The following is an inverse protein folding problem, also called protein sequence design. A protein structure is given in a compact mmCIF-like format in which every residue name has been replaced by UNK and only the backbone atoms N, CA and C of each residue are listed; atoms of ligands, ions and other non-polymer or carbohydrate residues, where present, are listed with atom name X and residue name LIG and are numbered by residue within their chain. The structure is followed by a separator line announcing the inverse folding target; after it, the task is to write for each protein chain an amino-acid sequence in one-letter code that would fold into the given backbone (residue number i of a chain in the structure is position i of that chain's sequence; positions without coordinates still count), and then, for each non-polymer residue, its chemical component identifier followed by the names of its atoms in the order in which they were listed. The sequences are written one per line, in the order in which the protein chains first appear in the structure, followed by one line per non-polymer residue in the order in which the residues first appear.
data_IF_827739870406
#
_entry.id   IF_827739870406
#
_cell.length_a   1.000
_cell.length_b   1.000
_cell.length_c   1.000
_cell.angle_alpha   90.00
_cell.angle_beta   90.00
_cell.angle_gamma   90.00
#
_symmetry.space_group_name_H-M   'P 1'
#
loop_
_entity.id
_entity.type
_entity.pdbx_description
1 polymer ?
#
# COMPACT_ATOMS: atom_id res chain seq x y z
N UNK A 1 9.24 -3.73 4.81
CA UNK A 1 8.54 -3.75 3.82
C UNK A 1 7.63 -5.32 3.34
N UNK A 2 6.21 -5.56 3.02
CA UNK A 2 5.93 -6.84 3.42
C UNK A 2 5.32 -6.59 2.32
N UNK A 3 4.90 -7.64 1.34
CA UNK A 3 3.98 -7.74 0.23
C UNK A 3 3.02 -9.15 0.66
N UNK A 4 1.72 -8.89 0.39
CA UNK A 4 0.62 -9.99 0.70
C UNK A 4 0.04 -10.13 -0.42
N UNK A 5 -0.21 -11.44 -0.69
CA UNK A 5 -0.69 -12.00 -2.34
C UNK A 5 -2.50 -12.44 -2.01
N UNK A 6 -3.44 -12.90 -3.00
CA UNK A 6 -4.33 -12.53 -2.69
C UNK A 6 -4.66 -14.25 -2.58
N UNK A 7 -4.38 -14.71 -1.51
CA UNK A 7 -4.49 -16.11 -0.94
C UNK A 7 -4.26 -16.15 0.86
N UNK A 8 -5.15 -17.66 1.08
CA UNK A 8 -4.92 -17.89 3.15
C UNK A 8 -3.76 -17.65 3.73
N UNK A 9 -2.75 -18.22 2.59
CA UNK A 9 -1.92 -19.31 3.49
C UNK A 9 -0.73 -17.91 3.50
N UNK A 10 -0.69 -16.89 2.30
CA UNK A 10 -0.10 -15.63 2.45
C UNK A 10 -0.21 -14.25 3.55
N UNK A 11 -1.82 -14.22 3.02
CA UNK A 11 -2.59 -13.68 4.58
C UNK A 11 -2.31 -13.74 6.01
N UNK A 12 -2.45 -15.35 6.15
CA UNK A 12 -2.16 -15.77 7.76
C UNK A 12 -0.47 -15.54 7.91
N UNK A 13 0.22 -16.05 6.95
CA UNK A 13 1.89 -16.09 7.47
C UNK A 13 2.31 -14.11 7.31
N UNK A 14 1.80 -13.30 6.96
CA UNK A 14 1.64 -12.03 6.91
C UNK A 14 1.27 -11.59 8.41
N UNK A 15 0.23 -11.98 8.48
CA UNK A 15 -0.32 -11.22 9.88
C UNK A 15 0.81 -11.83 10.76
N UNK A 16 1.18 -13.18 11.31
CA UNK A 16 1.94 -13.64 12.06
C UNK A 16 3.48 -12.99 11.96
N UNK A 17 3.85 -12.60 10.75
CA UNK A 17 5.46 -11.73 10.91
C UNK A 17 5.28 -10.64 11.36
N UNK A 18 4.02 -10.01 10.89
CA UNK A 18 3.58 -8.62 11.55
C UNK A 18 3.39 -8.22 12.91
N UNK A 19 2.93 -9.40 13.22
CA UNK A 19 2.41 -9.83 15.15
C UNK A 19 3.90 -9.70 15.70
N UNK A 20 4.94 -10.44 14.86
CA UNK A 20 6.57 -10.74 15.46
C UNK A 20 7.28 -9.51 15.54
N UNK A 21 6.98 -8.89 14.58
CA UNK A 21 7.88 -7.40 13.94
C UNK A 21 7.61 -6.33 14.86
N UNK A 22 5.97 -6.39 14.71
CA UNK A 22 5.40 -5.61 15.94
C UNK A 22 5.67 -5.33 17.19
N UNK A 23 6.07 -6.59 17.89
CA UNK A 23 6.27 -7.09 19.14
C UNK A 23 7.61 -6.80 19.74
N UNK A 24 8.56 -6.04 18.43
CA UNK A 24 9.77 -5.88 19.20
C UNK A 24 9.85 -4.41 18.31
N UNK A 25 8.85 -3.29 18.30
CA UNK A 25 8.62 -1.81 17.96
C UNK A 25 8.64 -1.41 16.44
N UNK A 26 8.83 -2.56 15.74
CA UNK A 26 9.49 -2.39 14.57
C UNK A 26 8.35 -1.52 13.80
N UNK A 27 8.85 -0.88 12.68
CA UNK A 27 7.98 -0.28 11.69
C UNK A 27 7.53 -1.21 10.95
N UNK A 28 6.39 -0.98 9.93
CA UNK A 28 6.24 -1.72 9.14
C UNK A 28 5.47 -1.21 8.02
N UNK A 29 6.01 -1.09 6.67
CA UNK A 29 4.98 -0.73 5.31
C UNK A 29 4.63 -2.27 4.71
N UNK A 30 3.35 -2.38 4.29
CA UNK A 30 2.58 -3.81 3.68
C UNK A 30 1.83 -3.28 2.44
N UNK A 31 1.95 -3.78 1.38
CA UNK A 31 1.16 -3.85 -0.18
C UNK A 31 -0.01 -4.51 -0.04
N UNK A 32 -0.71 -3.93 -0.26
CA UNK A 32 -2.38 -4.52 -0.26
C UNK A 32 -3.41 -4.79 -1.99
N UNK A 33 -2.70 -3.87 -2.80
CA UNK A 33 -3.55 -3.75 -3.80
C UNK A 33 -3.46 -5.41 -5.10
N UNK A 34 -2.65 -6.24 -3.91
CA UNK A 34 -2.73 -7.47 -4.44
C UNK A 34 -4.24 -8.37 -4.08
N UNK A 35 -5.10 -7.88 -2.99
CA UNK A 35 -5.66 -8.33 -2.76
C UNK A 35 -7.31 -8.23 -3.28
N UNK A 36 -7.92 -9.06 -3.58
CA UNK A 36 -9.41 -8.41 -4.36
C UNK A 36 -10.08 -7.99 -3.91
N UNK A 37 -11.07 -7.09 -5.02
CA UNK A 37 -11.67 -6.40 -4.01
C UNK A 37 -13.35 -6.80 -3.37
N UNK A 38 -13.60 -5.87 -3.04
CA UNK A 38 -15.14 -6.18 -2.28
C UNK A 38 -16.35 -6.54 -3.63
N UNK A 39 -17.04 -7.45 -3.27
CA UNK A 39 -17.97 -8.03 -4.01
C UNK A 39 -17.01 -9.31 -5.81
N UNK A 40 -16.16 -9.42 -5.48
CA UNK A 40 -15.49 -10.63 -5.95
C UNK A 40 -15.68 -11.70 -5.48
N UNK A 41 -15.72 -12.56 -6.72
CA UNK A 41 -16.32 -14.06 -6.28
C UNK A 41 -14.54 -14.74 -5.89
N UNK A 42 -15.00 -15.55 -4.84
CA UNK A 42 -14.08 -16.38 -4.17
C UNK A 42 -14.04 -17.80 -4.80
N UNK A 43 -13.78 -18.10 -5.59
CA UNK A 43 -13.79 -19.48 -6.15
C UNK A 43 -14.05 -20.98 -5.55
N UNK A 44 -13.11 -21.05 -4.39
CA UNK A 44 -12.86 -22.15 -3.42
C UNK A 44 -14.21 -22.17 -2.66
N UNK A 45 -14.71 -21.06 -2.44
CA UNK A 45 -15.59 -21.36 -1.76
C UNK A 45 -17.25 -20.53 -1.97
N UNK A 46 -16.89 -20.70 -3.69
CA UNK A 46 -18.24 -20.20 -4.37
C UNK A 46 -19.20 -18.69 -3.15
N UNK A 47 -18.37 -17.79 -2.25
CA UNK A 47 -18.40 -16.71 -1.83
C UNK A 47 -18.05 -15.63 -2.54
N UNK A 48 -18.41 -14.58 -1.80
CA UNK A 48 -18.07 -13.09 -1.93
C UNK A 48 -17.13 -12.51 -1.40
N UNK A 49 -15.87 -11.52 -1.67
CA UNK A 49 -15.06 -10.49 -1.05
C UNK A 49 -15.49 -9.59 -0.52
N UNK A 50 -15.14 -9.78 0.54
CA UNK A 50 -15.66 -8.16 1.69
C UNK A 50 -14.63 -7.21 1.46
N UNK A 51 -13.31 -7.38 0.17
CA UNK A 51 -12.20 -6.24 0.09
C UNK A 51 -11.34 -6.60 1.03
N UNK A 52 -10.51 -5.33 0.86
CA UNK A 52 -9.38 -5.06 1.42
C UNK A 52 -9.46 -4.06 3.30
N UNK A 53 -11.09 -3.37 3.41
CA UNK A 53 -11.23 -3.15 4.71
C UNK A 53 -10.98 -4.09 6.20
N UNK A 54 -11.61 -5.48 5.23
CA UNK A 54 -11.82 -6.37 6.64
C UNK A 54 -10.33 -6.86 6.92
N UNK A 55 -8.99 -6.83 6.41
CA UNK A 55 -8.03 -7.04 6.04
C UNK A 55 -7.21 -5.93 7.13
N UNK A 56 -7.88 -4.40 6.39
CA UNK A 56 -7.57 -3.55 7.04
C UNK A 56 -7.26 -3.52 9.03
N UNK A 57 -9.23 -3.97 8.83
CA UNK A 57 -9.39 -4.27 10.57
C UNK A 57 -8.58 -5.43 11.35
N UNK A 58 -7.96 -6.06 10.89
CA UNK A 58 -7.07 -6.94 11.24
C UNK A 58 -6.00 -6.38 11.76
N UNK A 59 -5.40 -5.77 10.44
CA UNK A 59 -3.86 -4.75 10.77
C UNK A 59 -3.94 -4.02 11.96
N UNK A 60 -5.30 -3.02 11.93
CA UNK A 60 -5.47 -2.14 12.77
C UNK A 60 -4.98 -2.77 14.59
N UNK A 61 -6.09 -3.86 14.26
CA UNK A 61 -6.32 -4.66 15.81
C UNK A 61 -5.01 -5.41 16.13
N UNK A 62 -3.90 -5.92 15.13
CA UNK A 62 -2.61 -5.74 15.68
C UNK A 62 -1.89 -4.93 15.99
N UNK A 63 -2.17 -3.48 15.37
CA UNK A 63 -1.33 -2.41 15.47
C UNK A 63 -1.85 -2.33 17.31
N UNK A 64 -2.67 -2.27 17.59
CA UNK A 64 -2.89 -2.28 18.71
C UNK A 64 -2.52 -3.04 20.14
N UNK A 65 -3.08 -4.62 19.59
CA UNK A 65 -3.05 -5.22 20.75
C UNK A 65 -1.92 -5.90 20.44
N UNK A 66 -0.39 -5.99 19.72
CA UNK A 66 0.91 -6.22 20.42
C UNK A 66 1.51 -4.95 21.11
N UNK A 67 0.61 -4.04 21.22
CA UNK A 67 1.48 -2.98 22.19
C UNK A 67 1.24 -2.75 23.03
N UNK A 68 2.28 -3.88 23.86
CA UNK A 68 2.02 -4.39 25.23
C UNK A 68 2.56 -3.03 26.21
N UNK A 69 2.04 -1.68 26.10
CA UNK A 69 2.91 -0.82 27.07
C UNK A 69 4.02 -0.89 27.04
N UNK A 70 4.87 -1.08 25.65
CA UNK A 70 6.14 -0.38 25.58
C UNK A 70 6.54 1.38 25.26
N UNK A 71 7.51 1.53 25.54
CA UNK A 71 7.66 3.11 25.52
C UNK A 71 8.11 3.04 23.92
N UNK A 72 7.84 2.38 22.79
CA UNK A 72 7.64 2.93 21.45
C UNK A 72 6.74 2.23 20.91
N UNK A 73 5.70 2.00 20.50
CA UNK A 73 4.61 1.34 19.68
C UNK A 73 4.66 1.07 18.29
N UNK A 74 4.63 -0.13 17.90
CA UNK A 74 4.61 -0.64 16.45
C UNK A 74 4.07 -0.01 15.67
N UNK A 75 3.71 0.51 14.23
CA UNK A 75 3.34 1.10 13.80
C UNK A 75 3.18 0.14 12.37
N UNK A 76 1.91 0.55 11.72
CA UNK A 76 1.92 -0.18 9.95
C UNK A 76 1.35 0.83 9.02
N UNK A 77 2.20 1.21 8.08
CA UNK A 77 1.86 1.37 7.16
C UNK A 77 1.29 0.86 5.68
N UNK A 78 -0.10 1.08 5.12
CA UNK A 78 -0.59 0.23 4.53
C UNK A 78 -0.74 0.80 2.84
N UNK A 79 0.00 0.37 1.75
CA UNK A 79 0.16 0.89 0.49
C UNK A 79 -1.22 0.25 -0.51
N UNK A 80 -1.26 1.34 -0.82
CA UNK A 80 -2.75 0.76 -2.11
C UNK A 80 -2.28 1.60 -3.14
N UNK A 81 -2.94 1.11 -4.54
CA UNK A 81 -2.53 1.34 -5.81
C UNK A 81 -3.79 2.25 -6.51
N UNK A 82 -4.00 3.30 -6.63
CA UNK A 82 -5.42 4.10 -7.16
C UNK A 82 -6.30 3.43 -7.80
N UNK A 83 -6.01 2.44 -8.89
CA UNK A 83 -6.68 1.82 -10.24
C UNK A 83 -7.44 0.73 -9.10
N UNK A 84 -7.37 0.24 -8.07
CA UNK A 84 -8.49 -0.49 -7.12
C UNK A 84 -9.34 -0.10 -6.72
N UNK A 85 -10.49 -1.15 -7.04
CA UNK A 85 -11.96 -0.70 -6.59
C UNK A 85 -11.93 -0.22 -5.29
N UNK A 86 -11.22 -0.65 -4.34
CA UNK A 86 -11.70 -0.14 -2.73
C UNK A 86 -10.72 1.17 -2.56
N UNK A 87 -10.01 1.26 -3.31
CA UNK A 87 -9.32 2.87 -3.18
C UNK A 87 -10.20 3.95 -2.24
N UNK A 88 -11.48 4.18 -2.81
CA UNK A 88 -11.96 5.38 -2.06
C UNK A 88 -12.56 5.07 -0.48
N UNK A 89 -12.93 3.70 0.00
CA UNK A 89 -13.37 3.73 0.94
C UNK A 89 -11.72 3.00 1.83
N UNK A 90 -10.50 2.98 1.10
CA UNK A 90 -9.73 2.75 1.90
C UNK A 90 -8.98 4.64 2.46
N UNK A 91 -9.27 5.91 1.41
CA UNK A 91 -9.12 6.88 1.69
C UNK A 91 -9.60 7.37 2.80
N UNK A 92 -10.47 6.50 3.00
CA UNK A 92 -11.72 7.24 4.29
C UNK A 92 -11.64 6.91 5.69
N UNK A 93 -10.67 5.42 5.49
CA UNK A 93 -10.31 4.56 6.76
C UNK A 93 -10.14 5.40 7.97
N UNK A 94 -9.42 6.65 7.87
CA UNK A 94 -8.74 7.16 8.92
C UNK A 94 -10.04 8.92 9.36
N UNK A 95 -10.92 8.25 8.75
CA UNK A 95 -11.85 9.81 8.60
C UNK A 95 -12.82 9.86 10.52
N UNK A 96 -12.67 10.83 10.60
CA UNK A 96 -13.34 10.81 12.04
C UNK A 96 -15.26 11.06 12.04
N UNK A 97 -15.69 10.80 10.71
CA UNK A 97 -16.98 10.92 10.32
C UNK A 97 -17.59 9.49 9.75
N UNK A 98 -18.51 9.20 9.52
CA UNK A 98 -19.23 7.85 9.04
C UNK A 98 -19.29 6.44 9.18
N UNK A 99 -19.25 5.23 9.16
CA UNK A 99 -19.07 4.40 10.00
C UNK A 99 -18.27 3.82 10.53
N UNK A 100 -18.09 3.38 11.94
CA UNK A 100 -17.26 3.59 12.41
C UNK A 100 -16.68 2.00 12.63
N UNK A 101 -17.57 0.94 12.61
CA UNK A 101 -17.02 -0.37 11.94
C UNK A 101 -15.70 -0.32 10.87
N UNK A 102 -16.32 0.91 9.77
CA UNK A 102 -14.99 0.59 8.11
C UNK A 102 -14.18 1.61 8.60
N UNK A 103 -13.95 1.75 10.27
CA UNK A 103 -12.75 2.73 10.40
C UNK A 103 -11.06 1.85 11.02
N UNK A 104 -10.05 2.59 10.44
CA UNK A 104 -9.13 2.00 11.10
C UNK A 104 -7.74 3.32 11.36
N UNK A 105 -8.17 3.92 12.80
CA UNK A 105 -7.48 5.36 12.56
C UNK A 105 -5.84 4.92 13.30
N UNK A 106 -5.37 4.06 13.75
CA UNK A 106 -4.07 3.65 14.03
C UNK A 106 -3.26 2.97 13.03
N UNK A 107 -3.81 2.64 11.91
CA UNK A 107 -2.72 2.42 10.54
C UNK A 107 -2.49 3.87 10.36
N UNK A 108 -1.69 4.00 9.40
CA UNK A 108 -0.77 4.80 8.40
C UNK A 108 -1.46 4.42 6.99
N UNK A 109 -2.16 5.39 6.34
CA UNK A 109 -2.38 5.37 4.95
C UNK A 109 -1.15 5.37 3.82
N UNK A 110 -1.20 4.88 2.74
CA UNK A 110 -0.36 5.11 1.56
C UNK A 110 -0.53 4.82 0.81
N UNK A 111 -0.48 5.52 -0.55
CA UNK A 111 -1.20 5.43 -2.08
C UNK A 111 0.36 5.60 -2.53
N UNK A 112 0.23 4.28 -3.92
CA UNK A 112 1.51 3.90 -4.56
C UNK A 112 0.61 4.56 -5.84
N UNK A 113 1.26 5.65 -6.51
CA UNK A 113 -0.03 7.05 -7.83
C UNK A 113 1.35 6.65 -8.71
N UNK A 114 0.67 6.00 -9.82
CA UNK A 114 0.99 6.05 -11.59
C UNK A 114 1.07 7.52 -11.66
N UNK A 115 1.87 7.45 -12.27
CA UNK A 115 2.09 8.73 -13.35
C UNK A 115 0.80 8.89 -14.71
N UNK A 116 0.49 7.98 -14.86
CA UNK A 116 -0.89 8.15 -15.63
C UNK A 116 -2.14 8.56 -14.31
N UNK A 117 -2.22 7.80 -13.52
CA UNK A 117 -3.33 8.79 -12.90
C UNK A 117 -3.02 10.14 -12.75
N UNK A 118 -2.27 10.13 -12.01
CA UNK A 118 -1.52 12.18 -12.73
C UNK A 118 -1.99 12.78 -13.92
N UNK A 119 -1.77 12.11 -14.81
CA UNK A 119 -2.03 12.89 -16.14
C UNK A 119 -3.55 12.58 -15.91
N UNK A 120 -4.10 12.09 -15.65
CA UNK A 120 -6.00 11.97 -16.30
C UNK A 120 -6.06 12.97 -15.37
N UNK A 121 -5.72 13.59 -13.87
CA UNK A 121 -6.29 14.26 -13.19
C UNK A 121 -6.02 15.49 -13.84
N UNK A 122 -5.03 15.95 -14.07
CA UNK A 122 -4.18 16.72 -15.26
C UNK A 122 -5.25 17.26 -16.30
N UNK A 123 -5.21 16.40 -17.43
CA UNK A 123 -6.68 16.60 -18.32
C UNK A 123 -8.38 16.51 -18.09
N UNK A 124 -8.34 15.98 -16.96
CA UNK A 124 -9.69 15.79 -16.52
C UNK A 124 -10.32 14.38 -17.26
N UNK A 125 -9.91 13.59 -17.61
CA UNK A 125 -10.43 12.04 -17.71
C UNK A 125 -10.78 11.05 -16.71
N UNK A 126 -11.65 10.18 -17.41
CA UNK A 126 -11.92 9.18 -16.90
C UNK A 126 -11.17 8.25 -16.29
N UNK A 127 -10.67 7.79 -15.21
CA UNK A 127 -10.02 6.95 -13.96
C UNK A 127 -11.17 5.10 -14.27
N UNK A 128 -10.27 3.89 -14.83
CA UNK A 128 -11.33 2.81 -14.02
C UNK A 128 -10.80 2.17 -13.04
N UNK A 129 -11.66 1.81 -12.17
CA UNK A 129 -11.26 0.76 -11.11
C UNK A 129 -11.03 -0.97 -11.60
N UNK A 130 -10.17 -1.20 -11.29
CA UNK A 130 -10.42 -2.93 -11.77
C UNK A 130 -9.33 -3.22 -10.88
N UNK A 131 -10.31 -4.81 -10.86
CA UNK A 131 -10.57 -5.69 -9.62
C UNK A 131 -8.83 -6.74 -10.15
N UNK A 132 -8.16 -6.79 -9.04
CA UNK A 132 -6.73 -7.64 -9.74
C UNK A 132 -6.78 -9.12 -9.92
N UNK A 133 -8.33 -9.82 -9.18
CA UNK A 133 -8.29 -10.78 -9.83
C UNK A 133 -8.94 -11.40 -11.39
N UNK A 134 -9.32 -10.13 -11.74
CA UNK A 134 -9.63 -10.12 -13.46
C UNK A 134 -9.24 -9.46 -13.90
N UNK A 135 -7.93 -8.39 -13.51
CA UNK A 135 -6.99 -7.64 -13.89
C UNK A 135 -5.86 -7.73 -13.55
N UNK A 136 -5.25 -8.74 -13.63
CA UNK A 136 -3.93 -9.06 -13.11
C UNK A 136 -2.57 -8.71 -13.43
N UNK A 137 -1.48 -8.78 -12.35
CA UNK A 137 -0.11 -7.96 -13.25
C UNK A 137 0.12 -6.41 -12.94
N UNK A 138 -1.00 -5.66 -12.87
CA UNK A 138 -1.18 -4.08 -12.89
C UNK A 138 0.11 -3.22 -11.45
N UNK A 139 0.17 -4.32 -10.63
CA UNK A 139 1.01 -4.38 -9.20
C UNK A 139 2.65 -4.18 -9.85
N UNK A 140 2.75 -4.99 -10.67
CA UNK A 140 3.76 -5.71 -11.09
C UNK A 140 4.27 -4.97 -12.16
N UNK A 141 4.22 -4.01 -12.36
CA UNK A 141 4.25 -3.33 -13.92
C UNK A 141 4.41 -1.52 -13.51
N UNK A 142 5.15 -0.97 -14.09
CA UNK A 142 5.02 0.94 -13.94
C UNK A 142 5.48 1.44 -15.10
N UNK A 143 5.56 2.73 -15.58
CA UNK A 143 5.78 3.27 -15.92
C UNK A 143 4.78 2.83 -17.78
N UNK A 144 5.39 3.00 -18.80
CA UNK A 144 4.92 2.71 -20.20
C UNK A 144 3.97 1.20 -20.36
N UNK A 145 4.67 0.17 -19.20
CA UNK A 145 4.29 -1.28 -19.19
C UNK A 145 2.68 -0.98 -18.60
N UNK A 146 2.95 -0.47 -17.42
CA UNK A 146 1.64 0.02 -16.41
C UNK A 146 0.60 0.63 -17.39
N UNK A 147 1.21 1.67 -18.04
CA UNK A 147 0.20 2.31 -19.03
C UNK A 147 -0.66 1.50 -19.74
N UNK A 148 0.31 0.68 -21.13
CA UNK A 148 -0.40 -0.50 -21.95
C UNK A 148 -1.44 -1.41 -20.99
N UNK A 149 -0.52 -1.94 -20.27
CA UNK A 149 -1.60 -2.64 -19.54
C UNK A 149 -2.61 -2.59 -19.00
N UNK A 150 -2.61 -1.42 -18.15
CA UNK A 150 -4.39 -0.53 -17.71
C UNK A 150 -4.83 0.03 -18.89
N UNK A 151 -4.22 0.70 -20.44
CA UNK A 151 -5.36 1.06 -21.60
C UNK A 151 -5.83 -0.44 -21.85
N UNK A 152 -5.01 -1.60 -22.16
CA UNK A 152 -5.72 -3.26 -22.49
C UNK A 152 -6.80 -3.35 -21.97
N UNK A 153 -6.48 -3.33 -20.85
CA UNK A 153 -7.78 -3.55 -19.80
C UNK A 153 -8.82 -2.78 -20.16
N UNK A 154 -8.51 -1.73 -20.05
CA UNK A 154 -9.63 -0.56 -19.99
C UNK A 154 -10.24 -0.49 -21.46
N UNK A 155 -9.88 -0.72 -22.68
CA UNK A 155 -10.73 -1.16 -23.87
C UNK A 155 -11.30 -2.50 -23.87
N UNK A 156 -10.91 -3.24 -23.11
CA UNK A 156 -11.67 -4.72 -22.95
C UNK A 156 -12.78 -4.59 -22.23
N UNK A 157 -12.89 -3.61 -21.44
CA UNK A 157 -14.01 -3.05 -20.48
C UNK A 157 -13.89 -4.18 -19.55
N UNK A 158 -13.18 -4.53 -19.15
CA UNK A 158 -12.31 -5.17 -17.43
C UNK A 158 -12.64 -4.34 -16.78
N UNK A 159 -13.55 -3.09 -16.63
CA UNK A 159 -13.48 -2.43 -15.11
C UNK A 159 -14.93 -2.71 -14.58
N UNK A 160 -14.52 -2.51 -12.61
CA UNK A 160 -15.51 -2.35 -12.26
C UNK A 160 -16.34 -1.39 -12.18
N UNK A 161 -15.66 -0.30 -12.22
CA UNK A 161 -16.39 0.97 -12.37
C UNK A 161 -15.29 2.13 -12.57
N UNK A 162 -16.06 3.37 -13.17
CA UNK A 162 -15.32 4.55 -13.22
C UNK A 162 -16.02 5.84 -12.58
N UNK A 163 -14.46 6.81 -12.55
CA UNK A 163 -14.93 8.00 -11.99
C UNK A 163 -14.15 8.93 -13.02
N UNK A 164 -14.74 10.33 -12.81
CA UNK A 164 -13.17 11.55 -13.34
C UNK A 164 -12.10 11.65 -12.58
N UNK A 165 -11.16 10.97 -12.78
CA UNK A 165 -9.87 11.01 -11.73
C UNK A 165 -10.33 12.68 -10.69
N UNK A 166 -10.45 13.90 -11.35
CA UNK A 166 -10.18 14.81 -10.81
C UNK A 166 -11.16 14.35 -9.30
N UNK A 167 -12.32 13.94 -9.23
CA UNK A 167 -12.95 13.58 -8.00
C UNK A 167 -12.47 12.86 -7.36
N UNK A 168 -11.71 11.73 -7.81
CA UNK A 168 -10.97 10.80 -6.85
C UNK A 168 -9.95 11.46 -6.08
N UNK A 169 -9.21 12.58 -6.94
CA UNK A 169 -8.50 13.12 -6.33
C UNK A 169 -8.53 14.06 -5.13
N UNK A 170 -9.92 15.01 -5.42
CA UNK A 170 -11.00 15.76 -4.35
C UNK A 170 -10.73 14.97 -3.67
N UNK A 171 -11.49 14.03 -3.30
CA UNK A 171 -11.55 13.27 -2.41
C UNK A 171 -10.00 13.24 -1.53
N UNK A 172 -9.27 12.17 -1.86
CA UNK A 172 -7.87 12.35 -1.34
C UNK A 172 -7.45 13.75 -0.32
N UNK A 173 -7.48 14.50 -1.58
CA UNK A 173 -7.27 15.80 -0.43
C UNK A 173 -7.90 16.10 0.13
N UNK A 174 -9.35 16.08 0.49
CA UNK A 174 -10.57 16.34 1.74
C UNK A 174 -9.73 15.48 2.18
N UNK A 175 -9.24 14.25 2.19
CA UNK A 175 -8.83 13.16 3.51
C UNK A 175 -7.33 13.34 4.19
N UNK A 176 -7.01 14.16 3.24
CA UNK A 176 -5.13 14.69 3.88
C UNK A 176 -5.90 16.02 4.60
N UNK A 177 -6.52 16.88 4.02
CA UNK A 177 -7.24 18.39 5.17
C UNK A 177 -7.25 17.86 6.45
N UNK A 178 -8.44 16.07 6.62
CA UNK A 178 -8.97 16.22 7.84
C UNK A 178 -8.08 15.43 8.44
N UNK A 179 -7.39 14.73 7.99
CA UNK A 179 -6.50 13.38 8.51
C UNK A 179 -5.01 13.82 8.83
N UNK A 180 -4.42 14.50 8.03
CA UNK A 180 -3.45 13.82 7.25
C UNK A 180 -2.66 13.17 6.44
N UNK A 181 -4.07 11.93 6.13
CA UNK A 181 -3.28 11.00 5.24
C UNK A 181 -4.45 10.56 4.35
N UNK A 182 -4.26 9.85 3.09
CA UNK A 182 -3.16 9.21 3.33
C UNK A 182 -1.58 9.90 2.39
N UNK A 183 -0.73 9.22 3.03
CA UNK A 183 0.48 9.57 2.20
C UNK A 183 0.57 9.27 0.47
N UNK A 184 1.33 10.38 -0.16
CA UNK A 184 1.16 10.05 -1.87
C UNK A 184 2.59 9.91 -1.86
N UNK A 185 2.89 8.53 -2.41
CA UNK A 185 4.06 8.17 -3.16
C UNK A 185 3.98 8.11 -4.67
N UNK A 186 4.96 8.24 -5.06
CA UNK A 186 4.98 8.30 -6.89
C UNK A 186 5.66 6.96 -7.17
N UNK A 187 4.98 5.70 -8.10
CA UNK A 187 5.19 4.34 -8.49
C UNK A 187 6.52 4.49 -9.32
N UNK A 188 5.77 5.15 -10.34
CA UNK A 188 6.95 5.03 -11.55
C UNK A 188 7.99 5.92 -11.40
N UNK A 189 8.69 7.37 -10.78
CA UNK A 189 9.79 7.50 -9.87
C UNK A 189 10.30 6.61 -9.10
N UNK A 190 9.87 5.95 -8.00
CA UNK A 190 9.94 5.17 -7.31
C UNK A 190 10.67 4.03 -8.02
N UNK A 191 10.33 3.34 -8.59
CA UNK A 191 10.90 1.84 -9.73
C UNK A 191 12.05 2.71 -10.26
N UNK A 192 11.71 3.98 -11.21
CA UNK A 192 12.62 4.32 -12.33
C UNK A 192 14.21 4.58 -11.90
N UNK A 193 14.12 4.87 -10.70
CA UNK A 193 15.49 5.54 -9.85
C UNK A 193 16.26 4.74 -8.92
N UNK A 194 15.30 3.31 -8.48
CA UNK A 194 15.55 2.07 -7.91
C UNK A 194 16.70 1.34 -8.51
N UNK A 195 17.75 1.18 -7.62
CA UNK A 195 19.13 0.76 -7.78
C UNK A 195 18.95 -1.17 -8.10
N UNK A 196 17.42 -1.44 -7.81
CA UNK A 196 16.98 -2.83 -7.47
C UNK A 196 16.18 -3.50 -8.67
N UNK A 197 15.95 -2.47 -10.13
CA UNK A 197 14.98 -2.83 -10.94
C UNK A 197 15.37 -4.10 -11.70
N UNK A 198 16.59 -4.66 -11.55
CA UNK A 198 17.11 -5.96 -12.07
C UNK A 198 16.10 -7.01 -11.11
N UNK A 199 15.43 -6.62 -9.91
CA UNK A 199 14.93 -7.76 -9.13
C UNK A 199 13.26 -8.06 -9.32
N UNK A 200 12.94 -6.72 -9.68
CA UNK A 200 11.23 -6.56 -9.65
C UNK A 200 10.79 -4.70 -9.78
N UNK A 201 9.55 -5.07 -9.53
CA UNK A 201 8.50 -4.06 -9.39
C UNK A 201 8.77 -3.66 -7.74
N UNK A 202 9.19 -2.34 -7.17
CA UNK A 202 8.83 -2.07 -6.15
C UNK A 202 7.29 -1.49 -5.77
N UNK A 203 6.54 -2.34 -5.07
CA UNK A 203 4.84 -2.15 -4.82
C UNK A 203 4.66 -1.11 -3.88
N UNK A 204 5.64 -0.84 -2.82
CA UNK A 204 5.63 0.34 -1.79
C UNK A 204 6.63 0.64 -0.97
N UNK A 205 6.72 1.38 0.25
CA UNK A 205 7.61 1.78 0.99
C UNK A 205 7.67 1.23 2.11
N UNK A 206 8.39 1.56 2.70
CA UNK A 206 8.47 1.79 4.69
C UNK A 206 7.45 2.48 4.92
N UNK A 207 7.06 2.48 6.74
CA UNK A 207 6.42 3.23 7.41
C UNK A 207 6.47 4.64 7.26
N UNK A 208 7.68 5.41 7.07
CA UNK A 208 8.13 6.93 6.84
C UNK A 208 8.75 7.06 5.78
N UNK A 209 8.09 6.11 4.36
CA UNK A 209 8.28 6.64 2.91
C UNK A 209 9.48 6.62 2.56
N UNK A 210 10.51 6.80 3.37
CA UNK A 210 12.08 6.65 2.60
C UNK A 210 12.47 5.67 1.91
N UNK A 211 12.48 4.31 2.37
CA UNK A 211 13.03 3.11 1.75
C UNK A 211 12.49 2.81 0.46
N UNK A 212 12.96 2.74 -0.53
CA UNK A 212 12.56 2.12 -1.90
C UNK A 212 13.28 0.86 -2.12
N UNK A 213 12.82 -0.30 -1.52
CA UNK A 213 13.51 -1.33 -1.97
C UNK A 213 12.19 -3.05 -2.25
N UNK A 214 12.69 -3.78 -3.37
CA UNK A 214 12.04 -4.63 -3.40
C UNK A 214 11.61 -5.75 -2.58
N UNK A 215 10.59 -5.93 -2.79
CA UNK A 215 9.97 -7.28 -1.39
C UNK A 215 8.89 -8.05 -2.25
N UNK A 216 9.03 -9.48 -1.88
CA UNK A 216 7.90 -9.90 -2.59
C UNK A 216 7.63 -10.69 -1.44
N UNK A 217 6.48 -11.94 -1.78
CA UNK A 217 6.32 -12.90 -0.55
C UNK A 217 7.45 -13.99 0.14
N UNK A 218 8.57 -13.38 -0.86
CA UNK A 218 9.82 -14.96 -0.39
C UNK A 218 10.69 -14.04 0.50
N UNK A 219 10.72 -12.34 0.17
CA UNK A 219 11.88 -11.45 0.64
C UNK A 219 11.21 -9.78 0.52
N UNK A 220 11.80 -9.87 2.41
CA UNK A 220 11.53 -8.67 2.94
C UNK A 220 12.73 -8.04 3.16
N UNK A 221 12.14 -6.28 2.77
CA UNK A 221 13.01 -5.74 2.96
C UNK A 221 13.18 -5.32 4.25
N UNK A 222 14.58 -4.77 4.46
CA UNK A 222 14.99 -4.36 6.09
C UNK A 222 15.42 -2.85 6.18
N UNK A 223 15.15 -2.05 6.55
CA UNK A 223 15.65 -0.58 6.76
C UNK A 223 16.24 -0.91 8.14
N UNK A 224 17.63 -0.38 8.48
CA UNK A 224 19.03 -0.60 9.05
C UNK A 224 18.90 0.90 9.32
N UNK A 225 18.65 1.17 10.35
CA UNK A 225 18.77 2.88 10.91
C UNK A 225 20.27 2.73 11.87
N UNK A 226 20.94 3.68 11.31
CA UNK A 226 22.42 4.12 11.84
C UNK A 226 22.22 5.42 12.05
N UNK A 227 22.72 6.10 13.64
CA UNK A 227 23.15 7.48 13.87
C UNK A 227 24.74 7.35 14.38
N UNK A 228 25.48 8.64 13.03
CA UNK A 228 26.88 8.36 13.82
C UNK A 228 26.44 10.00 14.18
N UNK A 229 27.28 9.65 15.58
CA UNK A 229 27.97 11.29 16.77
C UNK A 229 28.95 11.89 16.01
N UNK A 230 28.97 12.37 15.06
CA UNK A 230 29.93 13.10 14.73
C UNK A 230 30.90 14.13 15.56
N UNK A 231 30.41 14.35 16.45
CA UNK A 231 31.27 14.73 18.13
C UNK A 231 32.03 13.88 18.42
N UNK A 232 31.57 12.36 18.41
CA UNK A 232 32.23 11.58 18.85
C UNK A 232 33.31 10.86 17.96
N UNK A 233 33.35 10.81 16.88
CA UNK A 233 34.19 10.38 15.80
C UNK A 233 35.56 10.65 16.26
N UNK A 234 36.88 9.84 16.79
CA UNK A 234 37.91 9.54 16.58
C UNK A 234 38.69 9.11 15.18
N UNK A 235 38.91 10.00 14.79
CA UNK A 235 39.76 9.39 13.84
C UNK A 235 40.57 8.20 14.31
N UNK A 236 40.92 6.96 14.76
CA UNK A 236 42.21 5.75 14.77
C UNK A 236 43.15 5.78 13.42
N UNK A 237 43.91 6.71 13.68
CA UNK A 237 45.43 6.35 12.94
C UNK A 237 45.79 5.28 13.21
N UNK A 238 45.64 4.24 12.68
CA UNK A 238 46.48 3.02 12.90
C UNK A 238 48.17 3.31 12.44
N UNK A 239 49.43 4.24 13.59
CA UNK A 239 50.26 4.13 13.45
C UNK A 239 51.21 2.78 12.97
#
# INVERSE_FOLDING_TARGET
LIAVEDNMDSISETLGDIMKISKWAGGIGIHTSSIRSEGSVIRGTNGISDGVIPLCKGLNWISTYVNQGGKRKGSIAVYKEMWHPDILDFIQLRKNTGIEERRCRDLFLALWISDLFMQRVERDEMWSFMCPDECPGLNLVYGDEFDKLYLSYEAKKLYVSRLPAREIFKELLISQCETGFPYMCYKDNANKKSNQQNLGTIRSSNLCSEVIQYSDEKETAVCNLVSICLSRSEEHTSE
#
